data_IF_064185702820
#
_entry.id   IF_064185702820
#
_cell.length_a   1.000
_cell.length_b   1.000
_cell.length_c   1.000
_cell.angle_alpha   90.00
_cell.angle_beta   90.00
_cell.angle_gamma   90.00
#
_symmetry.space_group_name_H-M   'P 1'
#
loop_
_entity.id
_entity.type
_entity.pdbx_description
1 polymer ?
#
# COMPACT_ATOMS: atom_id res chain seq x y z
N UNK A 1 21.98 -51.60 -49.20
CA UNK A 1 21.78 -52.83 -48.91
C UNK A 1 21.83 -53.75 -48.27
N UNK A 2 21.34 -54.65 -47.61
CA UNK A 2 21.93 -56.06 -46.74
C UNK A 2 22.87 -55.71 -45.57
N UNK A 3 22.34 -56.42 -44.23
CA UNK A 3 21.43 -57.58 -44.07
C UNK A 3 21.20 -57.87 -42.41
N UNK A 4 19.95 -58.40 -42.09
CA UNK A 4 19.25 -59.46 -41.98
C UNK A 4 19.74 -60.55 -41.90
N UNK A 5 19.84 -61.53 -40.95
CA UNK A 5 18.53 -61.45 -39.83
C UNK A 5 19.28 -62.46 -39.04
N UNK A 6 18.62 -62.38 -37.35
CA UNK A 6 18.70 -63.32 -36.44
C UNK A 6 17.68 -63.27 -35.23
N UNK A 7 16.72 -63.98 -35.05
CA UNK A 7 15.50 -64.13 -34.12
C UNK A 7 15.60 -64.84 -32.72
N UNK A 8 15.53 -64.12 -31.78
CA UNK A 8 15.12 -64.74 -30.54
C UNK A 8 14.00 -64.10 -30.23
N UNK A 9 12.95 -64.65 -29.23
CA UNK A 9 11.64 -64.19 -29.41
C UNK A 9 10.67 -64.08 -27.76
N UNK A 10 10.25 -63.53 -27.27
CA UNK A 10 8.79 -63.58 -26.24
C UNK A 10 9.51 -63.60 -24.49
N UNK A 11 9.08 -62.53 -23.68
CA UNK A 11 8.33 -63.09 -22.72
C UNK A 11 7.16 -61.11 -22.64
N UNK A 12 5.90 -62.09 -22.48
CA UNK A 12 5.23 -60.83 -22.05
C UNK A 12 5.24 -60.52 -20.19
N UNK A 13 5.19 -59.17 -20.03
CA UNK A 13 5.05 -58.35 -18.62
C UNK A 13 3.99 -57.23 -19.04
N UNK A 14 2.53 -56.86 -19.13
CA UNK A 14 2.25 -56.25 -18.93
C UNK A 14 1.92 -55.77 -17.50
N UNK A 15 3.11 -55.41 -17.11
CA UNK A 15 3.04 -54.74 -15.54
C UNK A 15 2.31 -53.24 -15.92
N UNK A 16 1.08 -53.04 -15.63
CA UNK A 16 0.05 -52.12 -15.29
C UNK A 16 0.29 -51.78 -13.85
N UNK A 17 2.07 -51.21 -13.52
CA UNK A 17 2.44 -50.63 -12.25
C UNK A 17 1.52 -49.25 -12.08
N UNK A 18 0.56 -49.58 -11.64
CA UNK A 18 -0.15 -48.40 -10.91
C UNK A 18 0.93 -48.02 -9.83
N UNK A 19 1.89 -47.46 -9.87
CA UNK A 19 2.61 -46.71 -9.38
C UNK A 19 1.53 -45.22 -9.08
N UNK A 20 0.79 -45.17 -7.81
CA UNK A 20 -0.06 -44.34 -7.45
C UNK A 20 1.34 -43.09 -6.47
N UNK A 21 2.62 -43.00 -7.14
CA UNK A 21 3.09 -41.80 -6.69
C UNK A 21 2.49 -40.77 -6.44
N UNK A 22 2.02 -40.36 -4.92
CA UNK A 22 1.49 -39.82 -4.38
C UNK A 22 1.24 -38.38 -5.28
N UNK A 23 -0.17 -37.98 -5.33
CA UNK A 23 -0.03 -35.89 -5.41
C UNK A 23 0.67 -35.84 -4.36
N UNK A 24 2.14 -35.42 -4.15
CA UNK A 24 2.89 -34.28 -3.25
C UNK A 24 1.57 -33.53 -3.59
N UNK A 25 1.22 -33.00 -2.58
CA UNK A 25 0.37 -31.67 -2.32
C UNK A 25 1.56 -30.72 -2.67
N UNK A 26 2.60 -30.44 -3.33
CA UNK A 26 2.89 -29.40 -3.31
C UNK A 26 2.13 -27.98 -2.92
N UNK A 27 1.65 -27.98 -2.11
CA UNK A 27 1.15 -26.63 -1.71
C UNK A 27 2.29 -25.48 -2.61
N UNK A 28 1.46 -25.23 -4.06
CA UNK A 28 1.35 -23.99 -4.39
C UNK A 28 0.81 -23.08 -3.71
N UNK A 29 2.07 -22.10 -2.87
CA UNK A 29 1.77 -21.12 -1.96
C UNK A 29 1.40 -19.96 -2.45
N UNK A 30 0.05 -20.08 -2.50
CA UNK A 30 -1.22 -18.98 -3.07
C UNK A 30 -0.39 -17.63 -2.98
N UNK A 31 -0.25 -17.05 -3.91
CA UNK A 31 0.64 -16.07 -4.07
C UNK A 31 0.04 -14.83 -3.49
N UNK A 32 -0.20 -14.60 -2.24
CA UNK A 32 -0.93 -13.59 -1.54
C UNK A 32 -0.17 -12.66 -0.10
N UNK A 33 -0.70 -11.61 -0.34
CA UNK A 33 -0.83 -10.32 0.20
C UNK A 33 -0.38 -11.28 2.28
N UNK A 34 0.85 -11.58 2.68
CA UNK A 34 1.20 -11.83 4.19
C UNK A 34 1.99 -11.01 4.49
N UNK A 35 1.97 -11.31 6.08
CA UNK A 35 2.99 -10.04 7.38
C UNK A 35 4.10 -10.82 7.59
N UNK A 36 4.50 -12.12 6.77
CA UNK A 36 6.11 -12.03 6.87
C UNK A 36 6.84 -11.78 5.99
N UNK A 37 6.58 -11.20 4.86
CA UNK A 37 6.72 -10.43 3.44
C UNK A 37 6.82 -8.93 3.78
N UNK A 38 5.83 -8.48 4.61
CA UNK A 38 5.66 -7.41 5.18
C UNK A 38 6.76 -6.14 5.52
N UNK A 39 6.79 -5.06 4.79
CA UNK A 39 7.79 -4.21 5.27
C UNK A 39 7.69 -2.71 5.28
N UNK A 40 8.15 -2.12 6.12
CA UNK A 40 7.76 -0.72 6.50
C UNK A 40 9.06 -0.11 6.50
N UNK A 41 8.75 1.03 5.77
CA UNK A 41 10.09 1.69 5.55
C UNK A 41 9.37 3.90 6.04
N UNK A 42 10.22 4.60 5.45
CA UNK A 42 9.81 5.67 5.98
C UNK A 42 10.21 6.51 4.79
N UNK A 43 9.21 7.60 4.57
CA UNK A 43 9.63 8.92 3.42
C UNK A 43 9.86 10.36 4.04
N UNK A 44 10.49 10.78 3.55
CA UNK A 44 10.66 12.88 3.73
C UNK A 44 10.51 13.33 2.80
N UNK A 45 9.57 14.23 2.60
CA UNK A 45 8.64 14.76 1.28
C UNK A 45 8.59 16.40 1.50
N UNK A 46 9.58 16.36 0.83
CA UNK A 46 9.56 18.29 0.74
C UNK A 46 8.53 19.06 -0.15
N UNK A 47 7.89 19.93 0.43
CA UNK A 47 7.04 20.73 -0.83
C UNK A 47 6.84 21.63 -1.07
N UNK A 48 7.28 22.52 -1.61
CA UNK A 48 7.52 24.15 -1.58
C UNK A 48 5.93 24.71 -1.38
N UNK A 49 5.43 26.12 -0.94
CA UNK A 49 4.43 26.98 -0.98
C UNK A 49 3.65 27.03 -2.70
N UNK A 50 2.83 26.86 -2.35
CA UNK A 50 1.81 26.66 -4.10
C UNK A 50 2.17 25.48 -5.17
N UNK A 51 3.27 24.71 -4.55
CA UNK A 51 3.62 23.47 -5.30
C UNK A 51 2.90 22.02 -5.23
N UNK A 52 3.16 20.89 -6.09
CA UNK A 52 2.67 20.48 -5.93
C UNK A 52 3.45 19.13 -6.09
N UNK A 53 3.65 18.10 -5.45
CA UNK A 53 5.06 16.78 -5.37
C UNK A 53 4.32 15.36 -6.00
N UNK A 54 4.38 14.66 -6.74
CA UNK A 54 4.12 13.65 -6.83
C UNK A 54 4.63 12.52 -6.76
N UNK A 55 4.26 11.42 -5.87
CA UNK A 55 4.82 10.65 -4.90
C UNK A 55 4.50 9.22 -5.18
N UNK A 56 5.61 8.17 -5.40
CA UNK A 56 5.05 6.70 -5.08
C UNK A 56 6.01 6.60 -4.23
N UNK A 57 4.82 5.35 -2.95
CA UNK A 57 5.67 4.30 -2.22
C UNK A 57 6.46 3.05 -2.68
N UNK A 58 6.01 2.48 -3.90
CA UNK A 58 6.48 1.64 -4.58
C UNK A 58 7.90 1.52 -5.00
N UNK A 59 8.71 2.55 -4.94
CA UNK A 59 9.83 2.79 -5.46
C UNK A 59 10.30 3.93 -4.25
N UNK A 60 9.41 4.33 -3.16
CA UNK A 60 10.31 5.65 -2.42
C UNK A 60 10.50 6.28 -2.54
N UNK A 61 10.08 7.53 -3.91
CA UNK A 61 10.75 8.19 -4.58
C UNK A 61 9.92 8.99 -5.31
N UNK A 62 9.90 10.77 -5.63
CA UNK A 62 9.32 11.49 -6.13
C UNK A 62 9.02 11.12 -8.09
N UNK A 63 8.06 11.17 -8.28
CA UNK A 63 7.84 10.64 -9.73
C UNK A 63 7.01 11.72 -10.62
N UNK A 64 6.68 11.29 -12.30
CA UNK A 64 6.17 11.67 -12.72
C UNK A 64 4.54 11.52 -12.32
N UNK A 65 3.45 12.46 -12.40
CA UNK A 65 2.44 12.43 -12.70
C UNK A 65 1.38 10.96 -12.97
N UNK A 66 1.99 10.49 -14.00
CA UNK A 66 1.38 9.25 -14.40
C UNK A 66 2.32 7.96 -14.07
N UNK A 67 3.41 8.35 -13.37
CA UNK A 67 3.80 7.21 -12.82
C UNK A 67 3.58 7.16 -11.06
N UNK A 68 2.98 8.15 -10.42
CA UNK A 68 2.89 8.47 -8.80
C UNK A 68 1.69 7.70 -8.59
N UNK A 69 1.57 7.31 -7.23
CA UNK A 69 0.56 6.82 -6.60
C UNK A 69 -0.29 7.72 -5.65
N UNK A 70 0.43 8.96 -5.26
CA UNK A 70 -0.38 10.10 -4.66
C UNK A 70 0.89 11.03 -5.01
N UNK A 71 -0.53 11.94 -4.89
CA UNK A 71 -0.01 13.74 -4.87
C UNK A 71 -0.44 14.17 -3.42
N UNK A 72 0.78 15.13 -3.38
CA UNK A 72 1.00 16.20 -1.84
C UNK A 72 0.92 17.38 -2.44
N UNK A 73 0.38 18.61 -1.64
CA UNK A 73 0.38 20.13 -2.04
C UNK A 73 1.23 20.15 -0.91
N UNK A 74 1.78 22.04 -0.96
CA UNK A 74 2.45 22.85 0.23
C UNK A 74 1.46 22.73 1.22
N UNK A 75 1.76 23.68 2.52
CA UNK A 75 0.96 24.10 3.43
C UNK A 75 -0.53 24.26 3.25
N UNK A 76 -0.79 25.34 2.80
CA UNK A 76 -2.15 26.05 2.77
C UNK A 76 -2.70 25.68 1.60
N UNK A 77 -4.14 25.00 2.09
CA UNK A 77 -4.79 24.04 1.08
C UNK A 77 -3.85 22.99 1.18
N UNK A 78 -3.19 22.03 2.31
CA UNK A 78 -2.63 20.81 2.16
C UNK A 78 -3.82 19.86 1.79
N UNK A 79 -3.26 18.73 0.79
CA UNK A 79 -3.82 17.82 0.30
C UNK A 79 -3.21 16.39 0.10
N UNK A 80 -3.56 15.13 0.27
CA UNK A 80 -2.61 13.69 -0.05
C UNK A 80 -4.20 13.01 -0.51
N UNK A 81 -3.87 13.04 -1.86
CA UNK A 81 -4.57 12.34 -3.08
C UNK A 81 -4.31 11.17 -4.05
N UNK A 82 -5.34 10.87 -4.33
CA UNK A 82 -4.29 9.24 -5.08
C UNK A 82 -4.22 9.99 -6.63
N UNK A 83 -3.30 9.66 -7.55
CA UNK A 83 -3.16 10.75 -8.44
C UNK A 83 -3.50 9.09 -9.78
N UNK A 84 -3.27 8.26 -9.81
CA UNK A 84 -4.03 7.28 -10.50
C UNK A 84 -5.16 6.46 -10.30
N UNK A 85 -6.20 7.29 -10.48
CA UNK A 85 -7.93 6.70 -9.66
C UNK A 85 -7.81 4.79 -10.65
N UNK A 86 -7.43 4.53 -11.68
CA UNK A 86 -7.30 3.54 -12.30
C UNK A 86 -6.09 2.32 -11.67
N UNK A 87 -5.05 2.76 -11.60
CA UNK A 87 -4.46 1.87 -11.04
C UNK A 87 -4.52 1.47 -9.26
N UNK A 88 -4.94 2.57 -8.12
CA UNK A 88 -4.84 2.62 -7.08
C UNK A 88 -6.36 2.92 -6.54
N UNK A 89 -6.80 2.24 -5.75
CA UNK A 89 -8.17 2.38 -5.09
C UNK A 89 -7.54 2.91 -3.39
N UNK A 90 -8.03 4.33 -2.73
CA UNK A 90 -8.08 4.85 -1.93
C UNK A 90 -9.04 5.12 -0.27
N UNK A 91 -8.55 5.20 0.67
CA UNK A 91 -9.79 5.10 1.85
C UNK A 91 -8.23 5.50 2.53
N UNK A 92 -9.22 5.24 4.09
CA UNK A 92 -8.64 5.60 4.96
C UNK A 92 -9.53 4.37 6.59
N UNK A 93 -8.97 4.08 7.36
CA UNK A 93 -9.34 4.16 8.77
C UNK A 93 -8.84 4.31 10.13
N UNK A 94 -9.68 4.34 11.11
CA UNK A 94 -9.05 5.13 12.33
C UNK A 94 -8.63 3.61 13.43
N UNK A 95 -7.14 3.60 14.36
CA UNK A 95 -7.14 2.66 14.88
C UNK A 95 -5.99 2.67 16.38
N UNK A 96 -6.71 2.93 17.34
CA UNK A 96 -6.03 3.63 18.38
C UNK A 96 -4.56 2.22 18.66
N UNK A 97 -3.84 2.56 19.35
CA UNK A 97 -2.69 2.23 20.35
C UNK A 97 -1.67 1.28 19.55
N UNK A 98 -2.04 1.23 18.48
CA UNK A 98 -1.30 -0.06 17.30
C UNK A 98 -0.51 1.43 17.07
N UNK A 99 1.11 0.86 16.26
CA UNK A 99 2.17 1.81 15.45
C UNK A 99 1.96 1.11 14.33
N UNK A 100 2.60 1.59 12.89
CA UNK A 100 2.33 0.81 11.64
C UNK A 100 3.22 -0.21 11.50
N UNK A 101 4.56 -0.78 12.00
CA UNK A 101 5.38 -1.71 12.43
C UNK A 101 4.36 -2.84 12.37
N UNK A 102 3.87 -2.82 14.03
CA UNK A 102 2.85 -3.82 14.59
C UNK A 102 1.43 -4.17 14.02
N UNK A 103 0.86 -3.40 13.04
CA UNK A 103 -0.51 -3.20 11.97
C UNK A 103 -0.32 -4.61 11.18
N UNK A 104 -0.84 -5.70 11.52
CA UNK A 104 -1.00 -6.88 10.82
C UNK A 104 -2.06 -6.89 9.38
N UNK A 105 -1.61 -7.85 8.49
CA UNK A 105 -2.37 -7.77 7.21
C UNK A 105 -4.04 -7.96 7.69
N UNK A 106 -4.26 -9.10 8.91
CA UNK A 106 -5.78 -9.61 9.56
C UNK A 106 -6.28 -8.30 9.95
N UNK A 107 -5.48 -7.38 10.96
CA UNK A 107 -5.97 -6.01 11.09
C UNK A 107 -6.74 -5.37 10.20
N UNK A 108 -6.03 -5.01 9.17
CA UNK A 108 -6.13 -3.84 8.09
C UNK A 108 -7.54 -4.43 7.21
N UNK A 109 -7.24 -6.29 7.29
CA UNK A 109 -8.55 -6.75 6.42
C UNK A 109 -10.07 -6.42 6.65
N UNK A 110 -9.65 -6.61 8.30
CA UNK A 110 -11.09 -6.20 9.26
C UNK A 110 -11.05 -5.41 9.66
N UNK A 111 -10.33 -4.21 8.82
CA UNK A 111 -10.90 -2.96 9.47
C UNK A 111 -12.08 -2.19 8.21
N UNK A 112 -12.89 -1.08 9.28
CA UNK A 112 -14.15 -0.23 7.95
C UNK A 112 -13.38 0.48 7.44
N UNK A 113 -12.87 0.31 6.36
CA UNK A 113 -12.23 1.41 5.50
C UNK A 113 -13.33 2.34 4.96
N UNK A 114 -13.05 3.39 5.24
CA UNK A 114 -13.57 4.38 4.27
C UNK A 114 -12.93 4.78 3.20
N UNK A 115 -13.69 4.63 2.02
CA UNK A 115 -13.29 4.59 0.34
C UNK A 115 -13.10 6.44 0.48
N UNK A 116 -12.14 7.05 -0.27
CA UNK A 116 -11.88 8.18 -0.45
C UNK A 116 -10.92 8.68 -1.35
N UNK A 117 -10.58 9.57 -2.58
CA UNK A 117 -9.96 9.75 -3.20
C UNK A 117 -8.69 10.67 -2.92
N UNK A 118 -9.22 11.32 -1.82
CA UNK A 118 -8.50 12.73 -1.06
C UNK A 118 -8.50 12.81 0.02
N UNK A 119 -7.62 13.30 1.14
CA UNK A 119 -7.74 13.78 2.64
C UNK A 119 -6.93 15.08 2.45
N UNK A 120 -8.00 16.21 3.10
CA UNK A 120 -8.03 17.84 3.17
C UNK A 120 -6.65 17.47 4.92
N UNK A 121 -6.53 18.83 5.22
CA UNK A 121 -6.01 19.64 6.24
C UNK A 121 -7.17 19.92 6.90
N UNK A 122 -7.12 19.72 8.76
CA UNK A 122 -8.24 20.24 9.33
C UNK A 122 -7.55 21.77 9.66
N UNK A 123 -8.36 22.90 9.26
CA UNK A 123 -7.76 24.27 9.70
C UNK A 123 -8.92 24.80 10.39
N UNK A 124 -10.30 24.23 11.37
CA UNK A 124 -10.92 24.70 12.20
C UNK A 124 -10.38 25.79 13.19
N UNK A 125 -9.41 24.96 13.94
CA UNK A 125 -8.48 26.15 14.74
C UNK A 125 -8.69 27.79 14.12
N UNK A 126 -8.43 27.55 13.12
CA UNK A 126 -8.17 29.06 12.10
C UNK A 126 -9.43 29.86 11.41
N UNK A 127 -10.46 28.90 11.78
CA UNK A 127 -12.10 29.40 11.39
C UNK A 127 -12.09 29.05 10.59
N UNK A 128 -11.71 28.24 9.58
CA UNK A 128 -11.73 27.08 7.76
C UNK A 128 -12.58 26.16 8.78
N UNK A 129 -13.92 26.16 7.87
CA UNK A 129 -14.76 25.33 8.23
C UNK A 129 -14.22 23.18 7.30
N UNK A 130 -13.87 22.24 8.35
CA UNK A 130 -13.92 21.32 7.88
C UNK A 130 -13.99 20.92 6.15
N UNK A 131 -13.77 20.33 5.20
CA UNK A 131 -14.65 19.98 4.13
C UNK A 131 -13.77 18.55 3.64
N UNK A 132 -14.77 17.54 4.24
CA UNK A 132 -14.21 15.68 3.71
C UNK A 132 -13.10 15.50 5.04
N UNK A 133 -12.60 14.36 4.44
CA UNK A 133 -12.22 13.72 5.58
C UNK A 133 -10.35 14.14 5.51
N UNK A 134 -10.10 14.08 6.77
CA UNK A 134 -8.50 14.82 7.09
C UNK A 134 -7.69 13.56 7.36
N UNK A 135 -6.09 14.15 7.27
CA UNK A 135 -5.15 13.04 7.56
C UNK A 135 -4.30 14.05 7.93
N UNK A 136 -4.19 15.54 8.47
CA UNK A 136 -3.33 16.47 9.45
C UNK A 136 -4.13 17.54 9.86
N UNK A 137 -3.93 18.08 10.95
CA UNK A 137 -4.36 18.83 11.75
C UNK A 137 -3.56 20.13 11.66
N UNK A 138 -4.06 21.53 11.05
CA UNK A 138 -3.34 23.11 11.65
C UNK A 138 -3.75 23.38 12.95
N UNK A 139 -3.54 23.62 13.82
CA UNK A 139 -3.36 24.24 15.32
C UNK A 139 -2.84 25.80 14.87
N UNK A 140 -3.51 26.78 14.54
CA UNK A 140 -3.14 28.39 14.27
C UNK A 140 -3.09 28.81 16.00
N UNK A 141 -3.48 28.19 16.67
CA UNK A 141 -3.75 28.67 18.19
C UNK A 141 -2.52 28.13 19.01
N UNK A 142 -2.02 26.89 18.89
CA UNK A 142 -0.47 26.40 18.82
C UNK A 142 0.41 26.48 18.44
N UNK A 143 0.95 27.88 18.24
CA UNK A 143 2.17 28.93 17.35
C UNK A 143 1.93 28.04 15.90
N UNK A 144 0.71 28.06 15.08
CA UNK A 144 0.70 27.11 13.81
C UNK A 144 1.15 25.66 13.58
N UNK A 145 1.06 25.28 14.69
CA UNK A 145 1.70 23.66 14.67
C UNK A 145 0.63 22.81 13.51
N UNK A 146 1.68 21.81 12.98
CA UNK A 146 1.23 20.63 12.25
C UNK A 146 0.77 19.29 12.67
N UNK A 147 -0.28 18.35 12.97
CA UNK A 147 -0.35 16.88 14.06
C UNK A 147 -0.46 16.29 12.59
N UNK A 148 -0.29 15.41 12.80
CA UNK A 148 -0.95 14.01 12.06
C UNK A 148 -2.52 13.88 12.69
N UNK A 149 -3.50 13.36 11.90
CA UNK A 149 -4.70 13.25 12.39
C UNK A 149 -4.92 12.09 13.22
N UNK A 150 -4.69 12.24 14.48
CA UNK A 150 -4.84 10.89 15.81
C UNK A 150 -5.52 9.71 14.93
N UNK A 151 -4.84 8.48 15.31
CA UNK A 151 -4.83 7.36 14.97
C UNK A 151 -4.94 6.64 13.42
N UNK A 152 -5.13 7.73 12.81
CA UNK A 152 -5.34 7.52 10.72
C UNK A 152 -4.54 6.92 9.73
N UNK A 153 -4.91 5.68 9.35
CA UNK A 153 -4.07 5.02 8.81
C UNK A 153 -5.06 5.12 7.30
N UNK A 154 -3.93 5.32 6.46
CA UNK A 154 -4.60 5.53 4.82
C UNK A 154 -3.70 4.57 3.86
N UNK A 155 -5.16 3.66 3.31
CA UNK A 155 -5.00 2.33 2.86
C UNK A 155 -5.03 2.85 1.10
N UNK A 156 -3.46 2.39 0.38
CA UNK A 156 -3.67 2.68 -1.04
C UNK A 156 -3.30 0.76 -1.31
N UNK A 157 -4.20 0.70 -2.40
CA UNK A 157 -4.23 -1.12 -2.66
C UNK A 157 -4.93 -0.95 -4.26
N UNK A 158 -4.42 -1.97 -4.67
CA UNK A 158 -4.63 -2.40 -6.20
C UNK A 158 -5.24 -3.88 -6.72
N UNK A 159 -6.68 -3.63 -7.11
CA UNK A 159 -7.98 -4.52 -7.28
C UNK A 159 -8.91 -4.25 -6.96
N UNK A 160 -10.26 -5.02 -7.47
CA UNK A 160 -11.38 -4.75 -7.50
C UNK A 160 -11.70 -4.54 -6.14
N UNK A 161 -11.94 -5.16 -4.81
CA UNK A 161 -11.39 -4.94 -3.41
C UNK A 161 -10.32 -5.16 -2.76
N UNK A 162 -10.45 -4.92 -1.93
CA UNK A 162 -9.05 -5.27 -0.77
C UNK A 162 -9.25 -6.45 -0.20
N UNK A 163 -8.62 -7.31 -0.25
CA UNK A 163 -8.50 -8.81 0.21
C UNK A 163 -6.48 -9.03 0.67
N UNK A 164 -6.57 -10.35 0.81
CA UNK A 164 -5.17 -11.49 0.59
C UNK A 164 -4.83 -11.47 -0.49
N UNK A 165 -5.56 -11.60 -1.84
CA UNK A 165 -5.04 -11.77 -3.27
C UNK A 165 -5.16 -10.15 -3.83
N UNK A 166 -5.65 -9.25 -3.42
CA UNK A 166 -4.93 -7.65 -3.78
C UNK A 166 -3.60 -7.60 -4.39
N UNK A 167 -2.91 -7.05 -5.47
CA UNK A 167 -1.98 -7.39 -5.68
C UNK A 167 -0.85 -6.55 -5.44
N UNK A 168 -0.95 -5.01 -4.68
CA UNK A 168 -0.45 -4.38 -3.95
C UNK A 168 -0.53 -3.80 -3.14
N UNK A 169 -0.32 -3.67 -2.01
CA UNK A 169 -1.23 -3.37 -0.58
C UNK A 169 -0.16 -2.34 0.38
N UNK A 170 -0.53 -0.85 0.38
CA UNK A 170 0.40 0.15 1.49
C UNK A 170 -0.20 0.50 2.18
N UNK A 171 -0.53 0.00 3.55
CA UNK A 171 -0.83 1.47 4.47
C UNK A 171 0.43 2.59 4.83
N UNK A 172 -0.29 3.69 4.88
CA UNK A 172 0.09 4.71 4.94
C UNK A 172 -0.23 5.53 6.56
N UNK A 173 1.06 6.21 7.05
CA UNK A 173 0.71 7.02 8.07
C UNK A 173 1.26 8.33 8.13
N UNK A 174 1.09 9.81 8.68
CA UNK A 174 1.82 10.44 8.97
C UNK A 174 2.10 10.84 9.90
N UNK A 175 4.07 10.35 10.28
CA UNK A 175 4.64 10.18 11.17
C UNK A 175 4.94 11.95 11.93
N UNK A 176 5.34 13.16 11.08
CA UNK A 176 5.34 14.36 11.70
C UNK A 176 4.97 15.40 10.12
N UNK A 177 4.40 16.36 10.78
CA UNK A 177 4.65 17.15 9.39
C UNK A 177 5.58 18.49 9.84
N UNK A 178 5.95 19.14 9.41
CA UNK A 178 6.45 20.71 9.30
C UNK A 178 6.14 21.71 8.54
N UNK A 179 5.21 22.82 9.19
CA UNK A 179 5.12 23.98 8.13
C UNK A 179 6.51 25.16 8.44
N UNK A 180 6.96 25.99 7.43
CA UNK A 180 7.41 27.03 7.58
C UNK A 180 6.67 27.62 6.27
N UNK A 181 6.69 29.05 5.96
CA UNK A 181 6.58 30.17 5.18
C UNK A 181 5.51 29.30 4.29
N UNK A 182 4.61 28.51 4.12
CA UNK A 182 3.45 27.92 2.99
C UNK A 182 4.09 26.46 2.69
N UNK A 183 5.62 26.30 2.95
CA UNK A 183 6.11 24.72 2.61
C UNK A 183 5.87 23.77 3.24
N UNK A 184 6.01 22.88 3.51
CA UNK A 184 5.96 21.45 4.10
C UNK A 184 6.48 20.76 3.89
N UNK A 185 7.15 20.04 5.20
CA UNK A 185 7.95 18.38 5.27
C UNK A 185 6.76 17.99 5.96
N UNK A 186 6.52 16.41 4.98
CA UNK A 186 6.16 15.82 5.04
C UNK A 186 7.01 14.45 5.53
N UNK A 187 6.79 13.97 6.80
CA UNK A 187 7.58 12.46 7.46
C UNK A 187 6.04 11.50 7.22
N UNK A 188 6.72 10.74 6.78
CA UNK A 188 5.66 9.58 6.20
C UNK A 188 6.13 7.88 6.94
N UNK A 189 5.41 7.82 7.67
CA UNK A 189 5.46 6.20 7.90
C UNK A 189 4.71 5.24 6.54
N UNK A 190 5.13 4.05 6.19
CA UNK A 190 4.48 2.81 5.41
C UNK A 190 4.69 2.20 5.61
N UNK A 191 3.59 0.84 5.59
CA UNK A 191 4.00 -0.18 5.71
C UNK A 191 3.54 -1.13 4.23
N UNK A 192 4.22 -1.61 3.74
CA UNK A 192 3.95 -2.45 2.13
C UNK A 192 3.59 -4.00 2.78
N UNK A 193 2.28 -4.17 2.22
CA UNK A 193 2.57 -5.86 2.07
C UNK A 193 3.05 -6.31 0.68
N UNK A 194 3.35 -7.55 0.47
CA UNK A 194 3.85 -8.10 -0.80
C UNK A 194 3.20 -9.22 -0.68
N UNK A 195 3.14 -9.54 -2.14
CA UNK A 195 3.02 -11.33 -2.19
C UNK A 195 4.25 -12.08 -2.05
#
# INVERSE_FOLDING_TARGET
MNKLFTTAALLCALSLGFTSCSKDNDKVEENKLNDATAVTATAKIEIPAGAKVYYDFKTNSVQEEAKSMINLSGMYGSTLQKTSAENYKMGYFDQENTSIEKLTLAAVLGSNITSTDKLGIDASSAGAPVTGPTWIIYDFKNNHAVYPTPNRYIVMYKGEKLSEKSDELFVIQAAGITALNGNATYNINFKKFVK
#
